data_IF_643066148723
#
_entry.id   IF_643066148723
#
_cell.length_a   1.000
_cell.length_b   1.000
_cell.length_c   1.000
_cell.angle_alpha   90.00
_cell.angle_beta   90.00
_cell.angle_gamma   90.00
#
_symmetry.space_group_name_H-M   'P 1'
#
loop_
_entity.id
_entity.type
_entity.pdbx_description
1 polymer ?
#
# COMPACT_ATOMS: atom_id res chain seq x y z
N UNK A 1 0.65 -0.55 16.92
CA UNK A 1 1.54 -1.26 15.97
C UNK A 1 1.17 -2.56 16.04
N UNK A 2 0.85 -3.59 16.59
CA UNK A 2 0.52 -4.90 16.35
C UNK A 2 -0.89 -5.01 15.71
N UNK A 3 -1.93 -4.63 16.18
CA UNK A 3 -2.91 -4.58 15.50
C UNK A 3 -3.04 -4.20 14.13
N UNK A 4 -2.10 -2.67 13.80
CA UNK A 4 -2.24 -2.59 12.39
C UNK A 4 -1.44 -3.48 11.46
N UNK A 5 -0.74 -4.17 12.33
CA UNK A 5 -0.02 -5.40 11.25
C UNK A 5 -0.74 -6.33 11.34
N UNK A 6 -1.93 -6.83 12.26
CA UNK A 6 -3.07 -7.57 12.15
C UNK A 6 -3.63 -7.26 10.70
N UNK A 7 -4.44 -6.35 11.01
CA UNK A 7 -5.27 -5.93 9.81
C UNK A 7 -4.80 -5.53 8.78
N UNK A 8 -3.56 -4.76 8.44
CA UNK A 8 -2.57 -4.69 6.90
C UNK A 8 -2.89 -6.12 6.60
N UNK A 9 -2.55 -7.26 7.25
CA UNK A 9 -2.24 -8.70 6.86
C UNK A 9 -3.64 -8.88 6.06
N UNK A 10 -4.50 -8.73 7.07
CA UNK A 10 -6.05 -9.30 6.75
C UNK A 10 -6.65 -8.66 5.75
N UNK A 11 -6.27 -7.09 5.14
CA UNK A 11 -6.40 -6.20 3.87
C UNK A 11 -5.42 -7.15 2.74
N UNK A 12 -4.75 -6.96 2.66
CA UNK A 12 -3.50 -7.67 2.08
C UNK A 12 -2.45 -8.25 2.65
N UNK A 13 -2.47 -9.64 2.45
CA UNK A 13 -1.69 -10.57 1.94
C UNK A 13 -0.87 -10.78 0.97
N UNK A 14 0.37 -10.35 1.27
CA UNK A 14 1.17 -10.52 0.32
C UNK A 14 1.47 -11.70 -0.29
N UNK A 15 1.58 -12.78 0.72
CA UNK A 15 1.84 -14.30 0.99
C UNK A 15 1.20 -14.76 0.03
N UNK A 16 -0.46 -15.00 -0.06
CA UNK A 16 -1.62 -15.22 -1.05
C UNK A 16 -1.61 -14.51 -1.81
N UNK A 17 -1.05 -13.47 -2.22
CA UNK A 17 -1.48 -12.43 -2.58
C UNK A 17 -1.51 -12.79 -4.35
N UNK A 18 -0.41 -13.96 -4.83
CA UNK A 18 -0.67 -14.50 -6.41
C UNK A 18 -1.60 -15.77 -6.35
N UNK A 19 -2.48 -16.40 -5.50
CA UNK A 19 -3.63 -17.03 -5.09
C UNK A 19 -4.99 -16.31 -5.36
N UNK A 20 -4.91 -14.68 -5.81
CA UNK A 20 -6.41 -14.00 -5.56
C UNK A 20 -6.36 -13.97 -6.70
N UNK A 21 -8.17 -14.14 -7.05
CA UNK A 21 -8.52 -13.51 -8.65
C UNK A 21 -8.05 -12.71 -9.02
N UNK A 22 -7.89 -12.51 -10.58
CA UNK A 22 -7.67 -10.97 -11.08
C UNK A 22 -8.76 -10.01 -10.55
N UNK A 23 -9.82 -10.36 -10.14
CA UNK A 23 -10.97 -8.97 -9.66
C UNK A 23 -10.00 -8.75 -8.02
N UNK A 24 -10.24 -9.48 -7.57
CA UNK A 24 -9.25 -9.37 -6.13
C UNK A 24 -8.14 -8.80 -6.22
N UNK A 25 -7.29 -9.11 -7.31
CA UNK A 25 -5.76 -8.52 -7.11
C UNK A 25 -6.11 -6.94 -7.83
N UNK A 26 -6.87 -6.25 -8.85
CA UNK A 26 -7.45 -5.14 -9.16
C UNK A 26 -8.05 -4.56 -7.97
N UNK A 27 -8.72 -4.97 -7.12
CA UNK A 27 -9.23 -4.19 -6.11
C UNK A 27 -8.21 -4.21 -5.20
N UNK A 28 -7.31 -4.96 -4.48
CA UNK A 28 -6.40 -4.57 -4.05
C UNK A 28 -5.02 -3.45 -4.27
N UNK A 29 -4.75 -3.52 -5.46
CA UNK A 29 -3.61 -2.85 -6.05
C UNK A 29 -4.02 -1.23 -6.21
N UNK A 30 -5.93 -1.08 -6.57
CA UNK A 30 -6.54 0.07 -5.95
C UNK A 30 -6.61 0.50 -4.62
N UNK A 31 -7.07 -0.10 -3.78
CA UNK A 31 -6.41 0.07 -2.31
C UNK A 31 -5.28 0.72 -2.11
N UNK A 32 -4.28 0.08 -2.49
CA UNK A 32 -2.86 0.68 -2.40
C UNK A 32 -2.39 2.22 -2.91
N UNK A 33 -2.62 2.40 -4.47
CA UNK A 33 -2.82 3.31 -4.93
C UNK A 33 -3.83 4.75 -4.00
N UNK A 34 -4.89 4.30 -3.30
CA UNK A 34 -5.93 4.77 -2.62
C UNK A 34 -4.80 5.50 -1.39
N UNK A 35 -4.09 4.76 -0.69
CA UNK A 35 -3.82 4.59 0.49
C UNK A 35 -2.63 5.92 0.66
N UNK A 36 -1.46 5.44 -0.91
CA UNK A 36 -0.49 6.31 -0.84
C UNK A 36 -1.14 8.08 -1.17
N UNK A 37 -2.39 7.85 -2.49
CA UNK A 37 -2.89 9.30 -2.63
C UNK A 37 -3.60 10.17 -1.43
N UNK A 38 -3.93 9.28 -0.65
CA UNK A 38 -4.00 9.89 0.91
C UNK A 38 -3.17 10.01 2.10
N UNK A 39 -1.92 9.77 1.54
CA UNK A 39 -1.22 9.62 2.82
C UNK A 39 -1.42 8.93 4.11
N UNK A 40 -2.22 8.10 4.26
CA UNK A 40 -3.31 7.03 4.93
C UNK A 40 -1.82 6.15 5.63
N UNK A 41 -0.72 5.83 4.76
CA UNK A 41 0.14 5.23 5.11
C UNK A 41 1.55 5.55 4.70
N UNK A 42 3.14 5.63 5.55
CA UNK A 42 3.04 5.02 6.93
C UNK A 42 2.20 5.86 7.86
N UNK A 43 1.58 5.09 8.63
CA UNK A 43 0.76 5.63 9.95
C UNK A 43 1.56 6.75 10.49
N UNK A 44 1.22 7.54 11.04
CA UNK A 44 1.79 9.23 11.55
C UNK A 44 2.86 8.54 12.97
N UNK A 45 2.28 7.66 13.59
CA UNK A 45 2.98 7.32 14.95
C UNK A 45 4.31 6.48 14.69
N UNK A 46 4.44 5.41 13.16
CA UNK A 46 5.14 4.85 12.58
C UNK A 46 6.36 5.89 12.32
N UNK A 47 6.12 7.04 11.14
CA UNK A 47 6.74 7.57 10.80
C UNK A 47 7.63 8.99 11.99
N UNK A 48 6.96 8.55 13.18
CA UNK A 48 7.88 9.94 14.28
C UNK A 48 8.73 9.05 14.68
N UNK A 49 8.75 7.91 14.65
CA UNK A 49 9.97 6.79 15.20
C UNK A 49 10.80 6.38 14.38
N UNK A 50 10.45 6.45 13.05
CA UNK A 50 11.17 6.27 11.84
C UNK A 50 11.10 7.07 11.17
N UNK A 51 11.69 8.32 10.94
CA UNK A 51 12.10 9.47 9.81
C UNK A 51 12.02 8.86 8.69
N UNK A 52 12.93 7.84 8.73
CA UNK A 52 13.18 7.32 7.13
C UNK A 52 11.99 6.71 6.39
N UNK A 53 10.96 6.10 7.30
CA UNK A 53 9.92 5.86 7.16
C UNK A 53 8.81 6.89 6.23
N UNK A 54 9.48 8.25 5.71
CA UNK A 54 8.03 9.56 5.79
C UNK A 54 8.54 8.71 3.69
N UNK A 55 8.12 8.65 3.07
CA UNK A 55 7.55 8.75 1.65
C UNK A 55 7.78 10.03 1.06
N UNK A 56 8.65 10.52 0.19
CA UNK A 56 8.96 11.47 -0.53
C UNK A 56 8.22 11.73 -1.67
N UNK A 57 8.07 12.69 -2.17
CA UNK A 57 6.99 13.21 -3.50
C UNK A 57 7.72 12.38 -4.48
N UNK A 58 8.71 12.09 -4.90
CA UNK A 58 9.16 11.72 -5.89
C UNK A 58 9.08 9.85 -5.62
N UNK A 59 9.48 9.06 -4.59
CA UNK A 59 8.93 7.89 -4.05
C UNK A 59 7.59 7.42 -4.27
N UNK A 60 6.44 8.43 -3.58
CA UNK A 60 5.07 8.08 -3.97
C UNK A 60 4.79 8.34 -5.29
N UNK A 61 5.25 9.01 -6.50
CA UNK A 61 5.12 9.32 -7.75
C UNK A 61 5.26 7.84 -8.22
N UNK A 62 6.93 7.49 -8.13
CA UNK A 62 7.26 6.26 -8.52
C UNK A 62 6.42 5.02 -8.55
N UNK A 63 6.04 4.62 -7.33
CA UNK A 63 4.84 3.71 -6.49
C UNK A 63 3.52 3.94 -7.30
N UNK A 64 2.96 4.99 -7.01
CA UNK A 64 1.84 5.13 -8.16
C UNK A 64 2.23 4.80 -9.85
N UNK A 65 3.00 5.26 -10.33
CA UNK A 65 3.61 5.33 -11.72
C UNK A 65 3.50 3.47 -11.60
N UNK A 66 4.36 2.74 -11.03
CA UNK A 66 4.33 1.20 -10.86
C UNK A 66 2.99 0.50 -10.31
N UNK A 67 2.34 1.31 -9.55
CA UNK A 67 0.98 0.31 -9.56
C UNK A 67 -0.27 0.60 -10.71
N UNK A 68 -0.32 1.48 -11.50
CA UNK A 68 -1.08 2.03 -12.25
C UNK A 68 -0.56 1.11 -13.88
N UNK A 69 1.04 0.99 -13.72
CA UNK A 69 1.24 0.00 -14.78
C UNK A 69 0.91 -1.27 -14.83
N UNK A 70 0.40 -1.94 -13.56
CA UNK A 70 0.43 -3.15 -13.14
C UNK A 70 -1.07 -3.39 -13.28
N UNK A 71 -1.68 -2.22 -13.26
CA UNK A 71 -3.44 -2.38 -13.19
C UNK A 71 -3.74 -1.56 -14.26
N UNK A 72 -3.59 -1.44 -15.11
CA UNK A 72 -4.28 -0.51 -16.68
C UNK A 72 -5.41 -0.55 -16.17
N UNK A 73 -6.26 0.75 -16.19
CA UNK A 73 -7.96 1.38 -15.97
C UNK A 73 -8.59 0.85 -17.25
#
# INVERSE_FOLDING_TARGET
MARHIKKGKEELNFDEFNNYSKRRKKAKIKSIIRQIEKDEMPLKSYRMMHGNARLSADEKKELLDFFNTINPH
#
